data_IF_768136934695
#
_entry.id   IF_768136934695
#
_cell.length_a   1.000
_cell.length_b   1.000
_cell.length_c   1.000
_cell.angle_alpha   90.00
_cell.angle_beta   90.00
_cell.angle_gamma   90.00
#
_symmetry.space_group_name_H-M   'P 1'
#
loop_
_entity.id
_entity.type
_entity.pdbx_description
1 polymer ?
#
# COMPACT_ATOMS: atom_id res chain seq x y z
N UNK A 1 -5.99 0.26 -4.97
CA UNK A 1 -6.58 1.57 -4.68
C UNK A 1 -5.35 2.14 -4.82
N UNK A 2 -4.70 2.04 -3.83
CA UNK A 2 -3.07 2.98 -4.37
C UNK A 2 -1.78 3.37 -5.08
N UNK A 3 -2.41 2.13 -6.13
CA UNK A 3 -1.20 2.22 -7.12
C UNK A 3 -1.02 3.50 -8.21
N UNK A 4 -2.05 3.95 -8.67
CA UNK A 4 -2.07 5.34 -9.20
C UNK A 4 -1.88 6.45 -8.30
N UNK A 5 -1.62 6.61 -7.03
CA UNK A 5 -1.07 7.67 -5.86
C UNK A 5 0.01 6.99 -5.26
N UNK A 6 0.72 5.92 -5.51
CA UNK A 6 1.94 5.40 -5.22
C UNK A 6 3.11 5.63 -6.34
N UNK A 7 2.45 5.86 -7.90
CA UNK A 7 3.25 5.68 -8.90
C UNK A 7 3.64 7.35 -9.16
N UNK A 8 2.37 8.29 -8.47
CA UNK A 8 2.39 9.65 -8.71
C UNK A 8 3.35 10.50 -7.80
N UNK A 9 3.40 9.67 -6.41
CA UNK A 9 4.23 10.07 -5.51
C UNK A 9 5.56 9.70 -5.76
N UNK A 10 5.92 8.57 -6.62
CA UNK A 10 7.46 7.96 -6.50
C UNK A 10 7.71 8.86 -7.67
N UNK A 11 6.79 9.45 -8.96
CA UNK A 11 7.11 10.10 -9.88
C UNK A 11 7.88 11.53 -9.20
N UNK A 12 7.12 12.23 -8.79
CA UNK A 12 7.05 13.31 -8.16
C UNK A 12 7.99 13.47 -7.01
N UNK A 13 8.82 12.21 -6.58
CA UNK A 13 9.78 11.87 -5.45
C UNK A 13 11.39 11.86 -6.58
N UNK A 14 11.43 11.11 -7.88
CA UNK A 14 12.38 10.82 -8.48
C UNK A 14 12.64 11.85 -9.29
N UNK A 15 11.43 12.92 -9.96
CA UNK A 15 12.10 13.56 -11.24
C UNK A 15 11.68 15.21 -10.41
N UNK A 16 11.15 15.51 -10.04
CA UNK A 16 11.61 17.20 -9.57
C UNK A 16 12.27 17.01 -8.09
N UNK A 17 12.56 18.30 -7.63
CA UNK A 17 13.37 18.59 -7.16
C UNK A 17 12.74 20.08 -6.23
N UNK A 18 12.45 20.34 -5.45
CA UNK A 18 11.68 21.24 -4.63
C UNK A 18 11.77 21.49 -3.28
N UNK A 19 11.42 22.23 -2.49
CA UNK A 19 12.35 23.05 -0.97
C UNK A 19 11.90 21.83 -0.05
N UNK A 20 10.23 21.78 -0.32
CA UNK A 20 9.47 20.99 0.60
C UNK A 20 10.18 19.28 0.48
N UNK A 21 11.08 18.95 -0.70
CA UNK A 21 10.76 17.23 -0.71
C UNK A 21 11.44 16.38 0.42
N UNK A 22 12.04 17.04 1.05
CA UNK A 22 12.65 16.03 2.55
C UNK A 22 11.00 16.21 3.28
N UNK A 23 10.35 16.80 3.73
CA UNK A 23 9.36 16.92 4.37
C UNK A 23 8.03 15.98 3.98
N UNK A 24 7.78 15.84 2.66
CA UNK A 24 7.32 14.99 1.88
C UNK A 24 7.37 13.50 2.09
N UNK A 25 8.98 13.26 1.69
CA UNK A 25 10.23 12.37 2.43
C UNK A 25 9.81 11.40 3.18
N UNK A 26 9.32 12.51 4.67
CA UNK A 26 9.58 12.25 5.81
C UNK A 26 7.83 11.64 6.32
N UNK A 27 6.90 12.55 5.84
CA UNK A 27 5.34 12.16 5.41
C UNK A 27 5.03 10.75 5.04
N UNK A 28 5.58 10.35 3.72
CA UNK A 28 5.68 9.24 2.58
C UNK A 28 6.10 8.28 4.11
N UNK A 29 7.27 8.09 4.46
CA UNK A 29 7.77 7.54 5.31
C UNK A 29 7.52 7.33 6.86
N UNK A 30 6.18 8.25 6.88
CA UNK A 30 5.96 7.86 8.57
C UNK A 30 5.49 6.82 8.69
N UNK A 31 4.39 6.41 8.05
CA UNK A 31 3.49 4.98 8.62
C UNK A 31 4.72 4.10 8.98
N UNK A 32 5.61 3.80 8.14
CA UNK A 32 6.60 2.33 8.58
C UNK A 32 7.54 2.79 9.94
N UNK A 33 7.40 4.06 10.30
CA UNK A 33 8.17 3.73 11.41
C UNK A 33 7.10 4.09 12.86
N UNK A 34 5.95 4.18 12.97
CA UNK A 34 4.78 4.24 13.32
C UNK A 34 4.30 3.21 14.27
N UNK A 35 3.64 2.86 15.39
CA UNK A 35 3.27 1.72 15.71
C UNK A 35 1.54 1.74 14.94
N UNK A 36 1.74 0.40 14.28
CA UNK A 36 -0.19 0.40 13.36
C UNK A 36 -1.13 0.84 14.45
N UNK A 37 -1.12 0.63 15.60
CA UNK A 37 -2.20 0.74 16.09
C UNK A 37 -2.37 2.30 16.61
N UNK A 38 -1.18 3.49 16.43
CA UNK A 38 -1.26 4.76 16.50
C UNK A 38 -1.97 5.11 15.34
N UNK A 39 -1.40 4.57 13.94
CA UNK A 39 -2.01 4.65 12.99
C UNK A 39 -3.40 4.82 12.60
N UNK A 40 -3.90 3.33 13.14
CA UNK A 40 -5.46 3.26 12.90
C UNK A 40 -5.56 4.45 14.22
N UNK A 41 -5.55 4.86 14.96
CA UNK A 41 -5.72 6.00 16.08
C UNK A 41 -6.29 7.69 15.53
N UNK A 42 -5.03 7.28 14.15
CA UNK A 42 -4.87 8.81 13.60
C UNK A 42 -5.65 8.62 12.38
N UNK A 43 -6.33 7.62 12.24
CA UNK A 43 -7.62 7.32 10.86
C UNK A 43 -8.97 7.76 11.44
N UNK A 44 -8.78 6.89 13.01
CA UNK A 44 -10.22 7.11 13.70
C UNK A 44 -10.31 8.69 13.85
N UNK A 45 -9.36 9.25 14.57
CA UNK A 45 -9.82 10.88 14.72
C UNK A 45 -10.05 11.35 13.44
N UNK A 46 -9.48 11.22 12.40
CA UNK A 46 -9.90 11.41 10.81
C UNK A 46 -10.78 11.56 10.08
N UNK A 47 -11.20 10.30 10.28
CA UNK A 47 -12.25 9.85 9.36
C UNK A 47 -13.41 9.45 10.34
N UNK A 48 -13.54 9.47 11.88
CA UNK A 48 -14.54 9.48 12.62
C UNK A 48 -15.38 10.30 12.31
N UNK A 49 -16.70 10.31 12.80
CA UNK A 49 -18.09 11.31 12.08
C UNK A 49 -17.41 12.87 13.20
N UNK A 50 -16.78 13.29 13.98
CA UNK A 50 -16.55 14.72 14.59
C UNK A 50 -14.90 14.50 13.86
N UNK A 51 -14.46 13.88 13.24
CA UNK A 51 -12.87 14.06 12.70
C UNK A 51 -12.92 15.25 11.39
N UNK A 52 -12.05 15.57 11.05
CA UNK A 52 -11.81 16.69 10.29
C UNK A 52 -12.06 16.66 9.03
N UNK A 53 -11.90 15.20 8.24
CA UNK A 53 -12.58 14.74 6.99
C UNK A 53 -14.18 14.15 6.93
N UNK A 54 -13.88 13.87 8.48
CA UNK A 54 -15.16 12.68 8.92
C UNK A 54 -16.44 13.50 8.84
N UNK A 55 -16.86 14.73 8.99
CA UNK A 55 -17.53 16.12 9.42
C UNK A 55 -18.32 15.86 7.63
N UNK A 56 -17.07 16.25 6.78
CA UNK A 56 -18.04 16.60 5.28
C UNK A 56 -18.31 14.89 4.64
N UNK A 57 -17.85 13.89 4.91
CA UNK A 57 -18.46 12.68 4.88
C UNK A 57 -19.61 12.41 5.53
N UNK A 58 -19.95 12.77 6.47
CA UNK A 58 -21.39 12.78 7.37
C UNK A 58 -22.41 13.28 6.42
N UNK A 59 -21.48 14.60 6.24
CA UNK A 59 -22.75 15.50 5.53
C UNK A 59 -23.19 14.85 4.04
N UNK A 60 -22.15 14.48 3.43
CA UNK A 60 -22.47 13.38 2.35
C UNK A 60 -23.45 12.20 2.98
N UNK A 61 -23.56 11.96 3.79
CA UNK A 61 -24.04 10.28 4.15
C UNK A 61 -23.02 8.97 4.17
N UNK A 62 -21.93 9.46 3.99
CA UNK A 62 -20.89 8.46 3.39
C UNK A 62 -20.39 7.86 5.35
N UNK A 63 -20.83 6.55 5.52
CA UNK A 63 -19.49 5.99 6.95
C UNK A 63 -18.70 5.23 6.39
N UNK A 64 -17.45 5.37 6.63
CA UNK A 64 -15.91 5.06 6.93
C UNK A 64 -15.89 4.08 7.62
N UNK A 65 -15.80 4.60 9.39
CA UNK A 65 -15.66 3.65 10.24
C UNK A 65 -16.54 2.72 10.55
N UNK A 66 -15.71 1.51 11.12
CA UNK A 66 -16.63 0.22 11.15
C UNK A 66 -17.37 -0.50 9.82
N UNK A 67 -16.49 -0.22 8.70
CA UNK A 67 -17.03 -1.07 7.41
C UNK A 67 -15.65 -1.54 6.95
N UNK A 68 -15.97 -2.32 5.67
CA UNK A 68 -14.64 -2.75 5.01
C UNK A 68 -13.33 -1.79 4.01
N UNK A 69 -14.05 -0.59 4.25
CA UNK A 69 -13.84 0.23 3.55
C UNK A 69 -12.56 1.29 4.39
N UNK A 70 -12.99 1.31 5.69
CA UNK A 70 -12.15 1.61 6.61
C UNK A 70 -11.15 0.73 6.32
N UNK A 71 -11.20 -0.78 6.49
CA UNK A 71 -9.92 -1.32 6.32
C UNK A 71 -9.42 -1.88 5.38
N UNK A 72 -9.80 -1.31 4.15
CA UNK A 72 -9.11 -1.30 3.06
C UNK A 72 -7.89 0.15 3.13
N UNK A 73 -8.75 1.18 3.28
CA UNK A 73 -7.73 2.49 3.77
C UNK A 73 -6.75 2.44 4.52
N UNK A 74 -7.04 1.21 6.42
CA UNK A 74 -5.77 1.34 6.66
C UNK A 74 -5.10 0.19 6.47
N UNK A 75 -5.19 -0.80 5.76
CA UNK A 75 -4.38 -1.36 4.81
C UNK A 75 -3.59 -0.29 3.66
N UNK A 76 -4.05 0.45 3.18
CA UNK A 76 -3.25 0.95 1.96
C UNK A 76 -2.19 1.98 2.59
N UNK A 77 -2.80 2.93 3.95
CA UNK A 77 -1.98 3.70 4.59
C UNK A 77 -0.36 2.59 5.12
N UNK A 78 -0.71 2.16 5.54
CA UNK A 78 0.27 0.97 6.34
C UNK A 78 1.38 0.34 5.00
N UNK A 79 0.72 0.05 4.07
CA UNK A 79 1.53 -0.37 2.75
C UNK A 79 1.53 0.58 1.71
N UNK A 80 1.66 1.80 1.90
CA UNK A 80 1.43 2.83 0.84
C UNK A 80 3.65 3.14 0.37
N UNK A 81 3.85 3.39 1.53
CA UNK A 81 5.67 3.82 1.67
C UNK A 81 6.24 2.41 1.14
N UNK A 82 6.12 1.41 0.90
CA UNK A 82 6.66 0.42 0.09
C UNK A 82 6.00 0.35 -0.75
N UNK A 83 4.70 0.47 -1.42
CA UNK A 83 4.80 0.45 -2.86
C UNK A 83 5.52 1.75 -3.17
N UNK A 84 5.31 3.14 -2.87
CA UNK A 84 6.24 4.35 -3.28
C UNK A 84 7.93 4.06 -3.60
N UNK A 85 8.48 3.44 -2.30
CA UNK A 85 9.89 3.16 -2.31
C UNK A 85 10.21 2.05 -3.67
N UNK A 86 9.14 1.25 -3.58
CA UNK A 86 9.79 0.57 -5.07
C UNK A 86 9.68 0.77 -5.90
N UNK A 87 8.76 1.86 -6.50
CA UNK A 87 8.32 2.13 -7.59
C UNK A 87 9.56 3.01 -8.12
N UNK A 88 9.78 3.93 -7.05
CA UNK A 88 11.20 5.32 -6.90
C UNK A 88 12.47 4.47 -7.35
N UNK A 89 12.88 3.11 -6.53
CA UNK A 89 14.23 2.61 -7.38
C UNK A 89 13.73 2.18 -8.61
N UNK A 90 12.54 1.68 -9.01
CA UNK A 90 12.50 1.24 -10.78
C UNK A 90 12.60 2.70 -11.42
N UNK A 91 12.17 4.15 -11.49
CA UNK A 91 12.48 5.58 -11.64
C UNK A 91 13.61 5.78 -11.93
N UNK A 92 14.33 5.83 -10.94
CA UNK A 92 15.84 6.47 -10.52
C UNK A 92 16.99 5.62 -11.19
N UNK A 93 16.28 3.99 -11.66
CA UNK A 93 16.85 3.22 -12.42
C UNK A 93 17.36 3.61 -13.93
N UNK A 94 16.00 4.83 -14.28
CA UNK A 94 16.23 4.87 -15.89
C UNK A 94 17.42 5.81 -16.41
N UNK A 95 17.62 5.52 -17.22
CA UNK A 95 18.83 6.50 -18.10
C UNK A 95 18.02 7.45 -18.46
N UNK A 96 18.79 8.72 -17.42
CA UNK A 96 18.29 10.37 -18.34
C UNK A 96 18.44 10.54 -19.35
N UNK A 97 19.05 9.59 -19.66
CA UNK A 97 19.56 10.30 -21.72
C UNK A 97 17.99 9.78 -22.49
N UNK A 98 17.33 8.64 -22.16
CA UNK A 98 16.04 8.23 -22.65
C UNK A 98 15.23 8.98 -22.54
N UNK A 99 14.93 10.03 -21.46
CA UNK A 99 14.25 10.95 -21.51
C UNK A 99 14.43 11.95 -22.05
N UNK A 100 16.11 12.39 -21.95
CA UNK A 100 16.10 13.62 -22.67
C UNK A 100 16.18 12.96 -23.85
N UNK A 101 15.94 11.99 -24.91
CA UNK A 101 15.95 11.58 -26.37
C UNK A 101 14.55 11.49 -26.85
N UNK A 102 13.48 11.16 -25.70
CA UNK A 102 12.17 11.27 -26.01
C UNK A 102 11.61 12.89 -25.89
N UNK A 103 12.02 13.83 -25.07
CA UNK A 103 12.02 15.19 -25.35
C UNK A 103 12.58 15.88 -26.41
N UNK A 104 13.90 15.49 -27.00
CA UNK A 104 14.62 15.95 -28.73
C UNK A 104 13.47 15.37 -29.39
N UNK A 105 12.47 14.33 -29.65
CA UNK A 105 12.05 13.97 -30.47
C UNK A 105 10.53 14.79 -30.85
N UNK A 106 10.25 15.49 -29.74
CA UNK A 106 9.28 16.04 -29.56
C UNK A 106 7.74 15.49 -28.70
N UNK A 107 8.76 14.74 -27.89
CA UNK A 107 7.77 13.84 -26.82
C UNK A 107 6.84 14.71 -25.86
N UNK A 108 5.44 14.88 -25.80
CA UNK A 108 5.16 16.00 -24.93
C UNK A 108 5.56 14.94 -23.50
N UNK A 109 5.08 15.67 -22.17
CA UNK A 109 5.31 14.95 -21.21
C UNK A 109 4.74 13.60 -20.50
N UNK A 110 3.58 13.41 -21.17
CA UNK A 110 2.66 12.17 -21.00
C UNK A 110 3.16 11.17 -22.07
N UNK A 111 3.49 11.63 -23.41
CA UNK A 111 4.39 10.62 -24.05
C UNK A 111 5.33 9.74 -23.11
N UNK A 112 6.08 11.17 -22.87
CA UNK A 112 7.40 10.23 -22.47
C UNK A 112 6.82 9.36 -21.20
N UNK A 113 5.64 9.91 -20.12
CA UNK A 113 5.54 8.90 -19.22
C UNK A 113 5.03 7.25 -19.90
N UNK A 114 4.51 7.20 -20.65
CA UNK A 114 3.38 6.35 -21.30
C UNK A 114 4.15 5.23 -21.92
N UNK A 115 5.60 6.38 -22.64
CA UNK A 115 6.20 5.17 -23.96
C UNK A 115 7.63 5.19 -23.13
N UNK A 116 8.25 5.64 -21.98
CA UNK A 116 9.49 5.65 -21.63
C UNK A 116 10.04 5.21 -19.91
N UNK A 117 8.74 6.22 -19.27
CA UNK A 117 8.51 6.11 -17.71
C UNK A 117 8.10 4.82 -17.22
N UNK A 118 7.07 4.78 -17.57
CA UNK A 118 6.10 3.50 -16.86
C UNK A 118 6.54 2.28 -17.53
N UNK A 119 6.51 2.04 -18.83
CA UNK A 119 6.96 0.77 -19.04
C UNK A 119 8.71 0.00 -18.56
N UNK A 120 9.49 1.53 -18.49
CA UNK A 120 11.24 0.79 -17.64
C UNK A 120 10.84 0.65 -16.16
N UNK A 121 9.86 1.80 -15.97
CA UNK A 121 10.06 1.16 -13.93
C UNK A 121 9.05 0.12 -13.95
N UNK A 122 8.03 -0.19 -14.99
CA UNK A 122 7.49 -1.50 -14.53
C UNK A 122 7.85 -2.64 -13.67
N UNK A 123 8.79 -3.30 -13.50
CA UNK A 123 9.31 -4.19 -12.83
C UNK A 123 9.42 -3.80 -11.16
N UNK A 124 9.28 -1.96 -10.67
CA UNK A 124 9.20 -1.41 -9.99
C UNK A 124 7.87 -1.22 -9.16
N UNK A 125 7.02 -1.27 -10.16
CA UNK A 125 6.01 -0.73 -9.87
C UNK A 125 5.04 -2.51 -9.36
N UNK A 126 5.65 -3.55 -10.18
CA UNK A 126 5.33 -4.97 -9.98
C UNK A 126 5.42 -4.97 -7.93
N UNK A 127 6.54 -4.87 -7.95
CA UNK A 127 7.63 -5.04 -6.99
C UNK A 127 7.04 -4.66 -5.85
N UNK A 128 6.58 -3.18 -5.84
CA UNK A 128 5.70 -2.32 -4.61
C UNK A 128 4.38 -2.75 -4.63
N UNK A 129 4.27 -3.20 -5.87
CA UNK A 129 2.21 -3.62 -5.51
C UNK A 129 2.59 -4.78 -4.70
N UNK A 130 3.45 -5.93 -5.10
CA UNK A 130 3.91 -7.15 -4.04
C UNK A 130 4.15 -7.02 -3.14
N UNK A 131 4.64 -6.03 -2.49
CA UNK A 131 5.58 -5.70 -1.32
C UNK A 131 4.11 -5.04 -0.11
N UNK A 132 3.37 -4.37 -0.55
CA UNK A 132 2.38 -3.45 -0.74
C UNK A 132 1.06 -4.19 -0.13
N UNK A 133 1.06 -5.65 -1.11
CA UNK A 133 -0.18 -6.06 -0.65
C UNK A 133 0.22 -7.70 0.39
N UNK A 134 1.86 -7.49 0.44
CA UNK A 134 2.04 -8.44 1.42
C UNK A 134 2.00 -7.99 3.11
N UNK A 135 2.32 -6.44 2.95
CA UNK A 135 2.38 -5.97 4.00
C UNK A 135 1.23 -5.61 4.18
N UNK A 136 0.16 -5.55 3.65
CA UNK A 136 -1.68 -5.08 3.98
C UNK A 136 -1.67 -6.40 4.75
N UNK A 137 -1.68 -8.11 4.22
CA UNK A 137 -2.30 -9.28 4.40
C UNK A 137 -1.81 -9.08 6.06
N UNK A 138 -0.95 -8.79 6.31
CA UNK A 138 -0.57 -8.57 7.88
C UNK A 138 -1.15 -7.94 9.17
N UNK A 139 -1.56 -6.52 7.93
CA UNK A 139 -2.43 -5.83 9.02
C UNK A 139 -3.21 -5.99 9.87
N UNK A 140 -3.47 -5.84 11.56
CA UNK A 140 -4.13 -5.72 12.49
C UNK A 140 -4.24 -4.51 13.39
N UNK A 141 -3.26 -4.15 13.25
CA UNK A 141 -3.28 -2.86 14.71
C UNK A 141 -3.93 -1.77 13.87
N UNK A 142 -3.72 -1.39 12.81
CA UNK A 142 -4.72 -0.37 12.40
C UNK A 142 -6.17 -0.28 11.99
N UNK A 143 -6.32 -1.77 11.55
CA UNK A 143 -7.59 -2.04 10.80
C UNK A 143 -8.51 -2.25 12.25
N UNK A 144 -7.85 -2.96 12.98
CA UNK A 144 -9.12 -3.13 14.37
C UNK A 144 -9.41 -1.80 15.26
N UNK A 145 -8.77 -1.06 15.08
CA UNK A 145 -9.24 0.33 15.80
C UNK A 145 -10.46 1.31 14.88
N UNK A 146 -9.99 1.02 13.35
CA UNK A 146 -11.01 1.81 12.28
C UNK A 146 -12.04 0.87 12.11
N UNK A 147 -11.96 -0.37 11.68
CA UNK A 147 -12.61 -1.25 11.54
C UNK A 147 -13.59 -1.97 11.94
N UNK A 148 -13.00 -2.40 13.47
CA UNK A 148 -13.15 -3.35 14.61
C UNK A 148 -13.29 -4.95 13.77
N UNK A 149 -13.99 -5.56 14.46
CA UNK A 149 -13.78 -6.75 14.49
C UNK A 149 -14.94 -7.93 14.63
N UNK A 150 -15.76 -7.44 13.18
CA UNK A 150 -17.19 -7.16 12.71
C UNK A 150 -17.16 -8.91 12.31
N UNK A 151 -17.60 -9.70 12.89
CA UNK A 151 -17.80 -11.45 11.69
C UNK A 151 -18.48 -11.34 10.43
N UNK A 152 -18.19 -11.49 9.32
CA UNK A 152 -18.99 -11.18 8.31
C UNK A 152 -18.88 -10.20 7.55
N UNK A 153 -18.12 -8.67 7.84
CA UNK A 153 -18.82 -7.67 7.72
C UNK A 153 -16.87 -7.55 7.52
N UNK A 154 -16.40 -6.60 8.76
CA UNK A 154 -14.85 -6.37 8.91
C UNK A 154 -13.92 -6.88 9.69
N UNK A 155 -14.26 -8.46 9.91
CA UNK A 155 -13.59 -9.54 10.33
C UNK A 155 -12.47 -9.51 9.09
N UNK A 156 -10.91 -9.26 9.44
CA UNK A 156 -9.68 -9.93 8.74
C UNK A 156 -9.30 -11.16 9.44
N UNK A 157 -8.64 -12.02 8.60
CA UNK A 157 -7.80 -12.94 8.59
C UNK A 157 -7.25 -12.70 9.90
N UNK A 158 -6.11 -12.09 10.36
CA UNK A 158 -5.61 -11.58 11.55
C UNK A 158 -6.55 -11.46 12.37
N UNK A 159 -7.42 -10.66 12.22
CA UNK A 159 -8.84 -10.64 13.32
C UNK A 159 -9.22 -11.95 13.52
N UNK A 160 -10.08 -12.92 13.12
CA UNK A 160 -10.27 -13.57 13.07
C UNK A 160 -9.10 -14.76 14.45
N UNK A 161 -7.74 -15.17 13.58
CA UNK A 161 -6.86 -15.66 14.14
C UNK A 161 -6.83 -15.14 15.38
N UNK A 162 -6.91 -13.94 15.85
CA UNK A 162 -6.67 -13.27 17.23
C UNK A 162 -7.84 -13.98 17.92
N UNK A 163 -9.19 -13.42 17.73
CA UNK A 163 -10.67 -13.71 18.53
C UNK A 163 -10.53 -15.66 18.74
N UNK A 164 -10.14 -16.15 17.76
CA UNK A 164 -9.69 -17.75 17.74
C UNK A 164 -8.69 -18.55 19.25
N UNK A 165 -8.01 -17.84 18.40
CA UNK A 165 -6.74 -17.92 19.68
C UNK A 165 -6.73 -17.20 20.93
N UNK A 166 -7.34 -16.26 21.04
CA UNK A 166 -8.33 -15.67 22.77
C UNK A 166 -9.12 -16.37 22.98
N UNK A 167 -9.98 -17.02 22.54
CA UNK A 167 -11.14 -17.94 22.99
C UNK A 167 -10.92 -19.34 23.36
N UNK A 168 -11.17 -19.80 24.44
CA UNK A 168 -11.22 -21.27 24.43
C UNK A 168 -11.89 -22.30 24.18
N UNK A 169 -11.38 -23.24 23.57
CA UNK A 169 -11.63 -24.37 22.45
C UNK A 169 -11.40 -23.74 20.66
N UNK A 170 -10.79 -22.36 20.66
CA UNK A 170 -10.68 -21.89 19.22
C UNK A 170 -9.29 -22.51 18.91
N UNK A 171 -8.49 -23.33 19.47
CA UNK A 171 -6.76 -23.59 19.01
C UNK A 171 -7.00 -23.94 17.67
N UNK A 172 -8.19 -24.83 17.29
CA UNK A 172 -8.21 -25.78 15.88
C UNK A 172 -8.76 -24.54 14.84
N UNK A 173 -9.37 -23.51 15.02
CA UNK A 173 -9.59 -23.05 13.91
C UNK A 173 -8.74 -22.21 13.88
N UNK A 174 -7.86 -21.80 14.87
CA UNK A 174 -6.65 -20.50 14.96
C UNK A 174 -5.96 -21.01 13.97
N UNK A 175 -5.00 -22.33 14.74
CA UNK A 175 -4.07 -23.70 13.69
C UNK A 175 -4.68 -23.19 12.52
N UNK A 176 -5.68 -23.64 11.87
CA UNK A 176 -6.35 -24.14 10.52
C UNK A 176 -6.69 -22.15 9.26
N UNK A 177 -6.54 -21.54 10.45
CA UNK A 177 -6.70 -20.06 9.27
C UNK A 177 -4.75 -19.57 9.41
N UNK A 178 -4.18 -19.96 10.45
CA UNK A 178 -2.60 -19.86 10.02
C UNK A 178 -2.23 -20.17 8.96
N UNK A 179 -2.93 -21.98 8.79
CA UNK A 179 -1.99 -22.56 8.03
C UNK A 179 -2.50 -21.91 6.55
N UNK A 180 -3.58 -21.50 6.66
CA UNK A 180 -4.21 -21.04 5.02
C UNK A 180 -3.51 -19.40 5.22
N UNK A 181 -3.11 -18.51 6.05
CA UNK A 181 -2.77 -17.26 5.88
C UNK A 181 -0.83 -18.33 5.56
N UNK A 182 -0.41 -18.78 5.73
CA UNK A 182 0.98 -19.16 5.54
C UNK A 182 0.84 -19.50 4.02
N UNK A 183 0.05 -20.46 3.84
CA UNK A 183 -0.31 -20.49 2.12
C UNK A 183 -0.16 -19.54 1.40
N UNK A 184 -1.31 -19.02 1.38
CA UNK A 184 -1.74 -17.48 0.85
C UNK A 184 -0.72 -16.50 0.64
N UNK A 185 -0.04 -16.70 1.74
CA UNK A 185 1.83 -15.61 1.92
C UNK A 185 2.31 -16.10 1.29
N UNK A 186 2.76 -17.72 1.41
CA UNK A 186 4.13 -17.87 0.27
C UNK A 186 3.86 -18.03 -1.41
N UNK A 187 2.13 -18.55 -1.42
CA UNK A 187 1.58 -18.41 -2.76
C UNK A 187 2.00 -17.05 -3.55
N UNK A 188 1.95 -15.43 -2.65
CA UNK A 188 2.03 -14.38 -3.28
C UNK A 188 3.54 -14.43 -3.17
N UNK A 189 4.43 -14.82 -2.40
CA UNK A 189 6.13 -14.58 -2.46
C UNK A 189 6.73 -15.16 -3.66
N UNK A 190 5.95 -16.46 -3.86
CA UNK A 190 6.52 -17.21 -4.95
C UNK A 190 6.26 -16.91 -6.26
N UNK A 191 4.47 -16.21 -6.70
CA UNK A 191 4.21 -15.45 -7.64
C UNK A 191 5.27 -14.15 -7.67
N UNK A 192 5.46 -13.56 -6.63
CA UNK A 192 6.94 -12.13 -6.97
C UNK A 192 7.99 -12.38 -7.36
N UNK A 193 8.34 -13.44 -6.75
CA UNK A 193 9.85 -14.05 -7.07
C UNK A 193 10.20 -14.63 -8.45
N UNK A 194 9.08 -15.43 -8.62
CA UNK A 194 8.48 -15.95 -10.38
C UNK A 194 8.06 -14.83 -11.42
N UNK A 195 8.09 -14.08 -10.80
CA UNK A 195 7.51 -12.64 -12.03
C UNK A 195 8.79 -11.95 -11.93
N UNK A 196 9.53 -11.48 -11.03
CA UNK A 196 11.02 -10.83 -10.49
C UNK A 196 12.21 -11.32 -11.32
N UNK A 197 12.26 -12.80 -11.35
CA UNK A 197 13.24 -13.55 -11.99
C UNK A 197 12.63 -13.74 -13.77
N UNK A 198 11.39 -14.01 -14.23
CA UNK A 198 11.36 -14.10 -15.46
C UNK A 198 11.62 -12.84 -16.39
N UNK A 199 11.55 -11.40 -15.46
CA UNK A 199 12.14 -10.23 -15.95
C UNK A 199 13.79 -9.71 -15.98
N UNK A 200 14.16 -10.27 -15.14
CA UNK A 200 15.74 -10.44 -14.99
C UNK A 200 17.05 -11.12 -15.94
N UNK A 201 16.03 -12.03 -16.88
CA UNK A 201 16.83 -12.69 -17.94
C UNK A 201 16.94 -12.19 -19.25
N UNK A 202 16.35 -10.70 -19.22
CA UNK A 202 16.72 -9.91 -20.53
C UNK A 202 17.50 -8.53 -21.00
N UNK A 203 18.44 -8.95 -19.73
CA UNK A 203 20.08 -7.83 -19.58
C UNK A 203 21.14 -8.46 -20.59
#
# INVERSE_FOLDING_TARGET
>A
MSLPFGFAAAYVMSYYSFRGKVLLEVLLNLPLTLPPVLIGYLLLLSLGKKGWLGQYLDAAGIRIIFTWYAAMIASAVVGFPLLVRSIRIGMESIDERLIQASRTLGARWYDTLFTVILPLSFRGVIAGSSLMFGRSLGEFGATIIVAGNIPGVTQTMPLAIYEYASSPGGERMALALCLVAIVLSLAVLFLHEFLGSRLGRRD
#
